data_IF_677671012814
#
_entry.id   IF_677671012814
#
_cell.length_a   1.000
_cell.length_b   1.000
_cell.length_c   1.000
_cell.angle_alpha   90.00
_cell.angle_beta   90.00
_cell.angle_gamma   90.00
#
_symmetry.space_group_name_H-M   'P 1'
#
loop_
_entity.id
_entity.type
_entity.pdbx_description
1 polymer ?
#
# COMPACT_ATOMS: atom_id res chain seq x y z
N UNK A 1 18.05 10.26 -6.01
CA UNK A 1 18.73 9.15 -6.96
C UNK A 1 17.90 7.99 -6.27
N UNK A 2 18.23 7.04 -4.80
CA UNK A 2 18.08 6.08 -4.15
C UNK A 2 16.52 6.64 -4.20
N UNK A 3 15.42 7.17 -4.19
CA UNK A 3 14.37 7.51 -3.65
C UNK A 3 13.54 7.78 -4.68
N UNK A 4 14.15 7.72 -6.34
CA UNK A 4 13.73 8.09 -7.51
C UNK A 4 13.26 6.89 -8.00
N UNK A 5 14.19 5.91 -7.58
CA UNK A 5 14.65 4.78 -7.92
C UNK A 5 13.28 3.99 -7.30
N UNK A 6 13.32 4.23 -5.71
CA UNK A 6 11.98 3.43 -5.26
C UNK A 6 10.97 3.65 -5.91
N UNK A 7 10.76 4.83 -5.98
CA UNK A 7 9.80 5.55 -6.61
C UNK A 7 8.88 4.67 -8.18
N UNK A 8 10.07 4.50 -8.87
CA UNK A 8 10.15 4.10 -10.25
C UNK A 8 9.67 2.69 -10.33
N UNK A 9 9.98 1.75 -8.72
CA UNK A 9 9.92 0.22 -8.62
C UNK A 9 11.37 -0.56 -8.56
N UNK A 10 12.23 0.47 -8.91
CA UNK A 10 13.74 -0.53 -9.08
C UNK A 10 14.36 -0.05 -7.84
N UNK A 11 13.38 -1.22 -6.89
CA UNK A 11 13.81 -1.59 -5.58
C UNK A 11 15.38 -1.85 -5.60
N UNK A 12 16.06 -2.68 -6.53
CA UNK A 12 17.19 -3.52 -6.11
C UNK A 12 18.53 -2.29 -6.11
N UNK A 13 18.56 -1.55 -6.83
CA UNK A 13 19.60 -0.64 -7.31
C UNK A 13 18.82 0.72 -5.52
N UNK A 14 17.74 0.83 -5.85
CA UNK A 14 17.36 1.74 -4.49
C UNK A 14 18.27 1.36 -3.40
N UNK A 15 17.77 0.48 -2.86
CA UNK A 15 18.27 -0.34 -1.94
C UNK A 15 19.92 -0.60 -1.57
N UNK A 16 20.54 -0.95 -2.77
CA UNK A 16 22.01 -0.82 -2.97
C UNK A 16 22.67 0.66 -2.68
N UNK A 17 22.27 1.81 -3.35
CA UNK A 17 22.95 2.87 -3.04
C UNK A 17 22.46 3.55 -1.77
N UNK A 18 20.99 3.39 -1.31
CA UNK A 18 20.95 3.39 0.18
C UNK A 18 21.66 2.99 1.20
N UNK A 19 22.46 1.60 1.18
CA UNK A 19 23.02 1.24 2.14
C UNK A 19 24.27 1.73 2.09
N UNK A 20 24.58 1.53 0.63
CA UNK A 20 26.32 2.61 0.27
C UNK A 20 26.16 4.17 1.73
N UNK A 21 24.96 4.68 1.43
CA UNK A 21 24.71 6.29 1.92
C UNK A 21 24.83 6.19 3.42
N UNK A 22 24.35 4.73 3.88
CA UNK A 22 24.08 4.69 5.57
C UNK A 22 25.41 4.13 5.74
N UNK A 23 26.29 3.26 5.20
CA UNK A 23 27.82 3.24 5.30
C UNK A 23 28.74 4.19 5.77
N UNK A 24 28.17 5.23 4.74
CA UNK A 24 29.15 6.45 4.67
C UNK A 24 28.96 7.48 5.75
N UNK A 25 27.59 7.70 6.61
CA UNK A 25 26.87 8.65 7.44
C UNK A 25 27.64 7.95 8.67
N UNK A 26 28.10 7.02 8.67
CA UNK A 26 28.95 6.68 9.80
C UNK A 26 30.54 7.93 10.75
N UNK A 27 30.29 8.63 9.32
CA UNK A 27 32.01 9.22 9.53
C UNK A 27 31.38 11.34 9.43
N UNK A 28 29.94 11.16 9.82
CA UNK A 28 29.59 12.90 9.64
C UNK A 28 29.37 13.32 10.85
N UNK A 29 29.57 14.74 11.26
CA UNK A 29 29.51 15.28 12.23
C UNK A 29 28.46 15.87 12.28
N UNK A 30 27.46 15.80 13.57
CA UNK A 30 25.94 16.53 13.77
C UNK A 30 26.18 18.05 13.95
N UNK A 31 27.05 18.95 13.15
CA UNK A 31 26.62 20.16 13.47
C UNK A 31 26.73 21.21 12.11
N UNK A 32 26.20 20.51 11.03
CA UNK A 32 25.62 20.69 9.67
C UNK A 32 24.05 20.35 9.34
N UNK A 33 23.52 21.11 9.15
CA UNK A 33 22.06 21.60 9.06
C UNK A 33 21.72 20.87 7.81
N UNK A 34 22.19 20.94 6.30
CA UNK A 34 22.02 19.95 5.55
C UNK A 34 22.07 18.79 5.42
N UNK A 35 23.18 18.44 6.38
CA UNK A 35 23.86 17.18 6.57
C UNK A 35 22.71 16.62 7.21
N UNK A 36 22.48 17.17 8.57
CA UNK A 36 21.20 15.94 9.09
C UNK A 36 19.94 16.03 8.66
N UNK A 37 19.68 16.99 7.61
CA UNK A 37 18.21 16.70 6.71
C UNK A 37 18.82 15.58 5.91
N UNK A 38 19.82 15.25 5.07
CA UNK A 38 20.57 14.67 4.37
C UNK A 38 20.06 12.59 4.95
N UNK A 39 20.91 13.05 6.03
CA UNK A 39 21.20 11.68 7.18
C UNK A 39 19.58 11.01 7.29
N UNK A 40 18.55 12.45 7.89
CA UNK A 40 17.24 12.40 8.20
C UNK A 40 16.38 11.14 6.93
N UNK A 41 16.94 11.61 5.54
CA UNK A 41 16.30 11.01 4.40
C UNK A 41 16.92 9.45 4.47
N UNK A 42 18.01 9.33 4.26
CA UNK A 42 18.92 8.15 4.61
C UNK A 42 18.14 7.44 4.79
N UNK A 43 18.19 7.27 6.20
CA UNK A 43 17.40 6.50 7.27
C UNK A 43 16.22 6.36 6.87
N UNK A 44 15.13 7.44 6.78
CA UNK A 44 13.63 7.26 6.14
C UNK A 44 13.54 6.12 5.44
N UNK A 45 14.32 6.17 3.84
CA UNK A 45 14.64 5.41 3.29
C UNK A 45 14.95 4.47 3.31
N UNK A 46 16.05 3.90 4.09
CA UNK A 46 16.31 2.58 4.54
C UNK A 46 15.09 1.67 5.17
N UNK A 47 14.53 2.60 6.33
CA UNK A 47 13.82 1.89 6.90
C UNK A 47 12.58 1.09 6.09
N UNK A 48 12.13 2.27 4.94
CA UNK A 48 11.08 1.93 4.25
C UNK A 48 11.37 0.65 3.55
N UNK A 49 12.74 0.63 2.83
CA UNK A 49 13.14 -0.62 1.61
C UNK A 49 13.44 -1.47 2.76
N UNK A 50 13.94 -1.53 3.92
CA UNK A 50 13.72 -3.17 5.00
C UNK A 50 12.38 -3.27 5.24
N UNK A 51 11.50 -2.84 5.37
CA UNK A 51 10.34 -2.79 5.64
C UNK A 51 9.64 -3.72 3.99
N UNK A 52 9.27 -2.84 3.16
CA UNK A 52 9.31 -3.72 1.71
C UNK A 52 9.67 -4.71 1.53
N UNK A 53 11.34 -4.78 1.84
CA UNK A 53 11.65 -6.46 2.16
C UNK A 53 11.77 -7.50 2.57
N UNK A 54 11.28 -6.94 3.74
CA UNK A 54 11.23 -7.99 4.90
C UNK A 54 12.39 -8.28 5.79
N UNK A 55 13.78 -7.46 5.78
CA UNK A 55 14.86 -7.70 6.40
C UNK A 55 15.03 -7.22 7.05
N UNK A 56 16.40 -7.42 7.97
CA UNK A 56 16.83 -7.38 9.18
C UNK A 56 15.56 -7.33 10.13
N UNK A 57 15.31 -5.96 10.91
CA UNK A 57 14.65 -5.93 11.80
C UNK A 57 12.59 -5.02 10.94
N UNK A 58 12.68 -5.10 9.52
CA UNK A 58 11.90 -4.52 8.81
C UNK A 58 11.75 -2.89 8.87
N UNK A 59 13.63 -2.78 9.00
CA UNK A 59 13.41 -0.94 9.13
C UNK A 59 13.47 -0.37 10.77
N UNK A 60 12.52 -0.99 11.28
CA UNK A 60 12.36 -0.61 13.08
C UNK A 60 13.53 0.58 13.53
N UNK A 61 14.83 0.14 13.55
CA UNK A 61 15.45 0.62 13.98
C UNK A 61 16.27 1.94 12.83
N UNK A 62 15.87 2.10 11.52
CA UNK A 62 16.42 2.89 11.05
C UNK A 62 15.29 4.37 10.99
N UNK A 63 13.88 3.83 10.85
CA UNK A 63 12.66 4.40 11.31
C UNK A 63 12.94 5.33 12.48
N UNK A 64 12.96 4.63 13.57
CA UNK A 64 13.68 5.48 14.82
C UNK A 64 14.76 6.47 14.83
N UNK A 65 15.73 6.19 14.15
CA UNK A 65 16.92 7.12 13.97
C UNK A 65 16.45 8.53 13.25
N UNK A 66 15.70 7.77 12.12
CA UNK A 66 15.30 9.43 11.53
C UNK A 66 14.02 10.72 12.12
N UNK A 67 12.95 9.72 13.01
CA UNK A 67 12.81 10.55 13.69
C UNK A 67 13.12 10.84 14.70
N UNK A 68 14.29 10.34 15.20
CA UNK A 68 15.07 11.27 16.25
C UNK A 68 15.75 12.46 15.82
N UNK A 69 16.66 12.32 14.19
CA UNK A 69 16.94 13.37 13.68
C UNK A 69 16.09 14.28 13.32
N UNK A 70 14.92 13.75 12.53
CA UNK A 70 14.01 15.14 12.22
C UNK A 70 13.50 16.01 13.42
N UNK A 71 13.27 15.23 14.55
CA UNK A 71 12.91 16.07 15.59
C UNK A 71 13.61 17.24 16.35
N UNK A 72 15.28 16.73 15.96
CA UNK A 72 16.51 17.74 16.50
C UNK A 72 15.97 19.07 16.78
N UNK A 73 15.91 20.10 15.48
CA UNK A 73 16.24 21.10 14.69
C UNK A 73 14.64 21.63 14.41
N UNK A 74 14.36 22.63 14.17
CA UNK A 74 13.49 23.59 13.82
C UNK A 74 13.46 23.44 11.98
N UNK A 75 15.03 23.60 11.50
CA UNK A 75 14.61 22.92 9.83
C UNK A 75 14.85 21.35 9.51
N UNK A 76 14.75 20.68 10.53
CA UNK A 76 14.33 19.10 10.51
C UNK A 76 12.92 18.96 10.35
N UNK A 77 12.35 20.22 10.48
CA UNK A 77 10.62 19.43 11.37
C UNK A 77 9.81 18.77 9.93
N UNK A 78 10.34 19.31 8.83
CA UNK A 78 9.82 18.61 7.42
C UNK A 78 10.01 17.25 7.27
N UNK A 79 11.41 16.65 7.21
CA UNK A 79 11.84 15.45 7.29
C UNK A 79 11.09 14.49 8.63
N UNK A 80 10.96 15.00 10.15
CA UNK A 80 10.29 14.38 10.82
C UNK A 80 8.57 14.31 10.38
N UNK A 81 7.88 15.22 9.89
CA UNK A 81 6.91 15.00 9.98
C UNK A 81 6.25 14.24 7.80
N UNK A 82 7.67 14.12 7.29
CA UNK A 82 7.07 13.19 6.06
C UNK A 82 7.43 11.77 6.64
N UNK A 83 8.25 11.79 7.96
CA UNK A 83 8.43 10.53 8.72
C UNK A 83 7.34 9.88 9.30
N UNK A 84 6.29 10.72 9.95
CA UNK A 84 5.20 10.49 10.38
C UNK A 84 4.36 10.04 9.27
N UNK A 85 4.14 10.66 8.57
CA UNK A 85 3.40 10.17 7.17
C UNK A 85 3.04 8.49 7.23
N UNK A 86 4.64 8.05 7.39
CA UNK A 86 5.43 6.45 7.50
C UNK A 86 4.81 5.96 8.12
N UNK A 87 4.16 6.52 9.17
CA UNK A 87 4.09 5.70 10.98
C UNK A 87 3.35 3.93 10.64
N UNK A 88 2.23 3.52 9.60
CA UNK A 88 1.71 2.69 9.84
C UNK A 88 2.71 1.97 9.42
N UNK A 89 3.84 1.55 8.79
CA UNK A 89 4.77 0.72 9.09
C UNK A 89 5.35 0.81 10.16
N UNK A 90 4.85 0.94 11.07
CA UNK A 90 5.97 0.67 12.24
C UNK A 90 5.21 0.72 13.42
N UNK A 91 3.97 1.51 13.94
CA UNK A 91 3.27 1.73 14.69
C UNK A 91 2.03 0.96 14.82
N UNK A 92 1.33 0.98 15.97
CA UNK A 92 0.16 -0.06 16.41
C UNK A 92 -0.92 1.07 15.98
N UNK A 93 -1.85 0.99 15.28
CA UNK A 93 -2.93 1.69 14.67
C UNK A 93 -3.63 2.72 15.70
N UNK A 94 -3.39 3.05 16.83
CA UNK A 94 -4.25 3.81 17.46
C UNK A 94 -3.35 4.91 17.74
N UNK A 95 -2.31 5.11 17.40
CA UNK A 95 -1.03 5.99 17.47
C UNK A 95 -0.79 6.98 15.81
N UNK A 96 -1.49 6.15 15.07
CA UNK A 96 -1.15 6.55 13.28
C UNK A 96 -2.03 7.80 13.07
N UNK A 97 -3.11 7.60 13.14
CA UNK A 97 -3.83 8.07 12.93
C UNK A 97 -3.91 9.23 13.21
N UNK A 98 -3.42 9.69 14.44
CA UNK A 98 -3.19 11.05 15.37
C UNK A 98 -1.77 11.28 14.61
N UNK A 99 -0.92 10.72 14.45
CA UNK A 99 0.60 11.24 14.20
C UNK A 99 0.01 11.16 12.56
N UNK A 100 -0.88 10.96 11.63
CA UNK A 100 -0.77 11.59 10.40
C UNK A 100 -1.69 13.00 10.52
N UNK A 101 -2.61 13.14 11.12
CA UNK A 101 -3.16 14.43 11.50
C UNK A 101 -2.31 15.69 11.74
N UNK A 102 -1.19 15.05 12.84
CA UNK A 102 -0.27 16.20 13.21
C UNK A 102 0.66 16.34 11.61
N UNK A 103 1.06 15.47 11.23
CA UNK A 103 1.50 15.63 9.60
C UNK A 103 0.83 16.66 8.90
N UNK A 104 -0.34 16.16 8.59
CA UNK A 104 -1.20 17.32 7.55
C UNK A 104 -1.32 18.34 8.26
N UNK A 105 -1.33 18.80 9.08
CA UNK A 105 -2.23 19.97 9.78
C UNK A 105 -0.25 20.99 9.88
N UNK A 106 0.66 20.33 9.85
CA UNK A 106 2.31 20.65 9.50
C UNK A 106 2.18 21.26 8.07
N UNK A 107 1.80 20.81 7.56
CA UNK A 107 2.10 20.47 5.96
C UNK A 107 1.39 21.53 5.48
N UNK A 108 -0.14 21.91 6.24
CA UNK A 108 -0.78 22.77 5.77
C UNK A 108 -0.34 24.42 6.31
N UNK A 109 0.21 23.91 7.39
CA UNK A 109 1.13 25.62 8.04
C UNK A 109 1.82 26.03 7.41
N UNK A 110 2.71 25.24 6.85
CA UNK A 110 4.02 25.84 5.65
C UNK A 110 3.53 25.77 4.15
N UNK A 111 2.04 25.92 3.98
CA UNK A 111 1.74 25.93 2.61
C UNK A 111 2.38 24.27 1.92
N UNK A 112 2.41 23.43 1.81
CA UNK A 112 2.68 22.31 1.45
C UNK A 112 2.02 21.15 1.21
N UNK A 113 0.93 21.36 0.06
CA UNK A 113 -0.31 21.28 -0.15
C UNK A 113 -0.14 19.66 -0.53
N UNK A 114 0.81 19.38 -1.10
CA UNK A 114 0.67 17.91 -2.24
C UNK A 114 0.96 16.97 -0.56
N UNK A 115 2.20 17.81 0.38
CA UNK A 115 2.72 16.76 1.51
C UNK A 115 0.80 16.38 2.31
N UNK A 116 -0.01 17.77 1.89
CA UNK A 116 -0.87 17.68 3.33
C UNK A 116 -1.89 16.75 2.78
N UNK A 117 -1.86 16.40 0.79
CA UNK A 117 -2.86 15.81 0.03
C UNK A 117 -2.42 14.51 0.66
N UNK A 118 -1.22 14.20 0.50
CA UNK A 118 -0.52 12.62 0.90
C UNK A 118 -0.94 11.89 2.28
N UNK A 119 -0.85 12.95 3.07
CA UNK A 119 -1.31 13.07 4.87
C UNK A 119 -2.85 12.38 5.17
N UNK A 120 -3.49 13.13 4.18
CA UNK A 120 -4.93 13.23 3.84
C UNK A 120 -5.47 12.05 3.29
N UNK A 121 -5.07 11.65 2.27
CA UNK A 121 -5.26 10.09 1.83
C UNK A 121 -4.80 9.14 2.84
N UNK A 122 -3.13 8.79 3.27
CA UNK A 122 -3.14 7.81 4.40
C UNK A 122 -4.24 7.83 5.22
N UNK A 123 -4.39 9.04 6.23
CA UNK A 123 -5.85 9.13 7.11
C UNK A 123 -7.08 8.15 6.29
N UNK A 124 -7.68 8.63 5.06
CA UNK A 124 -8.27 8.16 4.44
C UNK A 124 -8.32 6.52 4.51
N UNK A 125 -7.37 6.27 3.90
CA UNK A 125 -6.86 4.40 3.78
C UNK A 125 -6.54 3.74 5.23
N UNK A 126 -6.21 4.39 5.84
CA UNK A 126 -6.02 4.33 7.48
C UNK A 126 -7.62 3.62 8.23
N UNK A 127 -8.63 4.78 8.15
CA UNK A 127 -9.86 4.93 8.49
C UNK A 127 -10.44 3.75 7.88
N UNK A 128 -10.75 3.34 6.14
CA UNK A 128 -11.27 2.51 5.88
C UNK A 128 -11.08 0.97 6.01
N UNK A 129 -9.48 0.73 6.21
CA UNK A 129 -9.27 -0.99 6.67
C UNK A 129 -9.39 -0.65 8.27
N UNK A 130 -9.79 0.44 8.86
CA UNK A 130 -9.85 -0.36 10.43
C UNK A 130 -10.95 -0.40 10.58
N UNK A 131 -11.91 0.36 10.20
CA UNK A 131 -13.08 0.85 10.00
C UNK A 131 -13.63 1.15 11.45
N UNK A 132 -14.58 1.10 11.72
CA UNK A 132 -15.22 2.21 12.92
C UNK A 132 -15.39 3.54 12.28
N UNK A 133 -15.17 3.99 11.53
CA UNK A 133 -15.20 5.60 11.07
C UNK A 133 -16.71 5.52 10.25
N UNK A 134 -17.07 6.60 10.34
CA UNK A 134 -18.32 7.46 9.04
C UNK A 134 -17.78 7.51 7.89
N UNK A 135 -18.56 6.56 7.21
CA UNK A 135 -18.01 7.11 5.51
C UNK A 135 -18.01 8.46 5.14
N UNK A 136 -18.76 9.09 5.61
CA UNK A 136 -18.71 10.41 5.08
C UNK A 136 -17.68 11.24 5.83
N UNK A 137 -17.07 10.98 6.65
CA UNK A 137 -15.80 11.35 7.36
C UNK A 137 -14.76 10.78 6.49
N UNK A 138 -14.69 9.63 6.01
CA UNK A 138 -13.65 8.67 5.51
C UNK A 138 -13.47 9.78 3.54
N UNK A 139 -14.26 9.84 2.79
CA UNK A 139 -14.95 10.59 1.97
C UNK A 139 -14.29 12.07 1.85
N UNK A 140 -14.47 12.74 2.85
CA UNK A 140 -14.13 13.75 3.14
C UNK A 140 -12.42 14.18 2.65
N UNK A 141 -11.70 13.31 3.83
CA UNK A 141 -10.18 12.83 3.67
C UNK A 141 -9.79 12.86 1.79
N UNK A 142 -10.27 11.74 1.56
CA UNK A 142 -10.08 10.97 0.18
C UNK A 142 -10.31 12.73 -0.95
N UNK A 143 -11.37 13.28 -0.43
CA UNK A 143 -11.48 14.86 -1.37
C UNK A 143 -10.36 15.74 -1.13
N UNK A 144 -10.28 15.60 0.08
CA UNK A 144 -9.01 16.83 0.44
C UNK A 144 -7.23 16.38 -0.35
N UNK A 145 -7.63 15.17 -0.14
CA UNK A 145 -6.13 14.99 -1.23
C UNK A 145 -6.32 14.71 -2.53
N UNK A 146 -7.72 14.78 -3.14
CA UNK A 146 -8.01 14.71 -4.57
C UNK A 146 -7.49 16.65 -5.09
N UNK A 147 -8.15 17.22 -4.02
CA UNK A 147 -8.16 18.60 -4.29
C UNK A 147 -6.99 19.33 -3.96
N UNK A 148 -5.98 18.51 -3.31
CA UNK A 148 -4.25 19.05 -2.92
C UNK A 148 -3.29 18.53 -4.69
N UNK A 149 -4.28 17.27 -5.26
CA UNK A 149 -3.28 16.95 -6.30
C UNK A 149 -4.03 17.20 -7.49
N UNK A 150 -3.68 18.15 -8.01
CA UNK A 150 -3.78 19.00 -9.33
C UNK A 150 -3.92 17.82 -10.79
N UNK A 151 -5.04 18.01 -11.77
CA UNK A 151 -5.09 17.10 -12.44
C UNK A 151 -4.64 16.22 -12.93
N UNK A 152 -3.03 16.64 -13.54
CA UNK A 152 -2.34 15.46 -13.93
C UNK A 152 -1.04 14.99 -12.95
N UNK A 153 -1.50 15.07 -11.31
CA UNK A 153 -0.58 13.99 -10.66
C UNK A 153 -0.69 12.71 -10.79
N UNK A 154 0.81 12.16 -11.30
CA UNK A 154 0.83 11.00 -11.16
C UNK A 154 0.00 10.40 -9.48
N UNK A 155 0.71 10.76 -8.88
CA UNK A 155 -0.15 10.94 -7.02
C UNK A 155 -2.38 10.56 -7.09
N UNK A 156 -2.68 10.92 -8.52
CA UNK A 156 -4.12 10.89 -8.44
C UNK A 156 -4.42 9.20 -8.59
N UNK A 157 -3.56 8.55 -9.55
CA UNK A 157 -3.59 7.08 -9.42
C UNK A 157 -4.21 6.25 -8.37
N UNK A 158 -3.18 6.41 -6.76
CA UNK A 158 -3.23 5.85 -6.03
C UNK A 158 -4.63 6.34 -5.15
N UNK A 159 -5.04 7.82 -5.27
CA UNK A 159 -6.04 8.22 -4.56
C UNK A 159 -7.54 7.88 -4.96
N UNK A 160 -7.58 7.21 -6.57
CA UNK A 160 -8.12 6.92 -7.58
C UNK A 160 -8.61 5.29 -7.04
N UNK A 161 -7.29 4.81 -7.01
CA UNK A 161 -7.53 3.37 -6.80
C UNK A 161 -8.52 3.00 -4.98
N UNK A 162 -7.85 3.70 -4.23
CA UNK A 162 -8.29 3.46 -2.75
C UNK A 162 -9.56 3.98 -2.81
N UNK A 163 -9.89 5.20 -3.56
CA UNK A 163 -11.75 5.83 -3.62
C UNK A 163 -12.57 4.41 -4.67
N UNK A 164 -11.90 3.64 -5.65
CA UNK A 164 -12.17 2.35 -6.14
C UNK A 164 -12.57 1.55 -4.65
N UNK A 165 -11.43 0.85 -4.41
CA UNK A 165 -11.91 0.30 -3.01
C UNK A 165 -12.95 0.75 -1.77
N UNK A 166 -12.70 1.95 -1.21
CA UNK A 166 -13.79 2.42 -0.91
C UNK A 166 -15.49 2.14 -0.91
N UNK A 167 -14.92 2.19 -2.53
CA UNK A 167 -16.76 2.16 -3.13
C UNK A 167 -16.89 0.84 -3.37
N UNK A 168 -16.17 -0.22 -3.10
CA UNK A 168 -16.17 -1.48 -2.76
C UNK A 168 -16.90 -1.96 -1.48
N UNK A 169 -15.98 -1.76 -1.01
CA UNK A 169 -16.02 -2.34 0.43
C UNK A 169 -16.91 -1.45 1.73
N UNK A 170 -16.88 0.14 1.59
CA UNK A 170 -17.79 1.06 2.72
C UNK A 170 -19.19 1.30 1.85
N UNK A 171 -18.89 1.80 0.22
CA UNK A 171 -20.80 1.94 -0.39
C UNK A 171 -21.65 0.59 -1.25
N UNK A 172 -20.39 -0.48 -0.82
CA UNK A 172 -21.35 -1.65 -1.51
C UNK A 172 -21.90 -1.79 -3.44
N UNK A 173 -20.55 -0.56 -3.84
CA UNK A 173 -20.78 0.33 -5.23
C UNK A 173 -19.65 -0.26 -6.11
N UNK A 174 -19.83 -1.50 -6.75
CA UNK A 174 -18.81 -2.14 -7.53
C UNK A 174 -18.45 -1.47 -8.77
N UNK A 175 -19.71 -1.07 -9.47
CA UNK A 175 -20.06 0.16 -10.63
C UNK A 175 -18.85 1.16 -10.51
N UNK A 176 -19.27 1.78 -9.52
CA UNK A 176 -18.53 2.94 -9.16
C UNK A 176 -17.41 3.15 -9.11
N UNK A 177 -17.06 1.52 -8.20
CA UNK A 177 -15.27 1.45 -7.98
C UNK A 177 -14.79 0.99 -9.56
N UNK A 178 -15.18 0.84 -10.25
CA UNK A 178 -14.92 0.02 -11.51
C UNK A 178 -14.42 1.36 -12.04
N UNK A 179 -15.22 2.38 -12.29
CA UNK A 179 -14.81 3.64 -12.67
C UNK A 179 -13.84 4.77 -12.02
N UNK A 180 -13.32 4.52 -10.91
CA UNK A 180 -12.45 4.77 -10.38
C UNK A 180 -11.08 4.31 -10.59
N UNK A 181 -11.04 2.52 -10.70
CA UNK A 181 -10.01 2.21 -11.16
C UNK A 181 -9.08 2.11 -12.39
N UNK A 182 -10.18 2.80 -13.56
CA UNK A 182 -10.35 3.05 -14.81
C UNK A 182 -9.75 4.21 -14.72
N UNK A 183 -10.07 5.14 -14.08
CA UNK A 183 -9.44 6.73 -13.78
C UNK A 183 -8.13 6.41 -13.47
N UNK A 184 -8.01 5.34 -12.36
CA UNK A 184 -6.46 5.50 -12.22
C UNK A 184 -5.34 4.91 -13.06
N UNK A 185 -6.25 3.65 -13.51
CA UNK A 185 -4.88 3.38 -14.88
C UNK A 185 -4.47 4.05 -15.72
N UNK A 186 -5.27 5.12 -16.18
CA UNK A 186 -4.93 6.38 -17.21
C UNK A 186 -3.87 7.19 -16.66
N UNK A 187 -3.44 7.19 -15.61
CA UNK A 187 -2.69 7.92 -15.37
C UNK A 187 -1.15 6.90 -15.57
N UNK A 188 -0.08 7.86 -15.93
CA UNK A 188 1.30 6.85 -16.76
C UNK A 188 1.68 6.63 -15.06
N UNK A 189 1.63 5.20 -14.88
CA UNK A 189 2.05 4.48 -13.99
C UNK A 189 3.59 3.31 -14.33
N UNK A 190 4.03 3.40 -13.09
CA UNK A 190 4.77 1.96 -13.43
C UNK A 190 4.09 0.85 -13.58
N UNK A 191 4.40 -0.04 -13.76
CA UNK A 191 4.61 -1.37 -14.50
C UNK A 191 3.71 -2.48 -12.96
N UNK A 192 4.14 -2.13 -11.47
CA UNK A 192 4.10 -2.18 -10.68
C UNK A 192 2.48 -1.70 -9.82
N UNK A 193 2.42 -0.37 -10.75
CA UNK A 193 1.60 0.20 -9.77
C UNK A 193 0.23 -0.01 -10.92
N UNK A 194 0.55 -0.15 -12.52
CA UNK A 194 -0.54 -0.60 -13.07
C UNK A 194 -0.95 -2.39 -13.29
N UNK A 195 -0.15 -2.96 -12.73
CA UNK A 195 -0.59 -4.55 -12.41
C UNK A 195 -1.14 -4.63 -11.30
N UNK A 196 -1.22 -3.72 -9.79
CA UNK A 196 -1.91 -3.67 -8.67
C UNK A 196 -3.55 -2.82 -9.30
N UNK A 197 -3.60 -2.43 -9.61
CA UNK A 197 -5.22 -1.67 -10.35
C UNK A 197 -5.86 -2.57 -11.55
N UNK A 198 -4.98 -3.06 -11.99
CA UNK A 198 -5.93 -4.44 -12.83
C UNK A 198 -6.15 -5.64 -11.80
N UNK A 199 -5.84 -6.18 -11.17
CA UNK A 199 -6.02 -6.90 -9.87
C UNK A 199 -7.60 -6.18 -9.48
N UNK A 200 -7.20 -4.95 -9.21
CA UNK A 200 -8.62 -4.33 -8.51
C UNK A 200 -9.66 -4.34 -9.43
N UNK A 201 -9.50 -3.79 -10.73
CA UNK A 201 -10.24 -4.28 -12.27
C UNK A 201 -10.98 -5.41 -11.82
N UNK A 202 -10.46 -6.58 -12.31
CA UNK A 202 -10.22 -7.79 -12.23
C UNK A 202 -11.58 -8.04 -11.17
N UNK A 203 -11.01 -7.99 -9.84
CA UNK A 203 -12.20 -8.40 -8.62
C UNK A 203 -13.36 -7.59 -8.59
N UNK A 204 -13.29 -6.38 -9.43
CA UNK A 204 -14.50 -5.50 -9.77
C UNK A 204 -15.49 -6.03 -10.76
N UNK A 205 -14.61 -7.19 -11.68
CA UNK A 205 -15.95 -7.62 -12.68
C UNK A 205 -16.04 -8.69 -12.42
N UNK A 206 -15.72 -9.65 -11.01
CA UNK A 206 -15.71 -10.57 -11.16
C UNK A 206 -17.44 -10.37 -9.89
N UNK A 207 -17.52 -9.40 -8.80
CA UNK A 207 -18.27 -8.74 -8.52
C UNK A 207 -19.70 -8.71 -8.95
N UNK A 208 -19.29 -8.06 -10.83
CA UNK A 208 -20.37 -7.56 -11.13
C UNK A 208 -20.93 -8.75 -12.42
N UNK A 209 -20.32 -10.01 -12.61
CA UNK A 209 -20.25 -11.06 -13.33
C UNK A 209 -20.14 -10.13 -14.89
N UNK A 210 -18.91 -9.70 -15.38
CA UNK A 210 -18.54 -9.30 -16.25
C UNK A 210 -19.04 -10.24 -17.18
N UNK A 211 -19.20 -9.79 -18.89
CA UNK A 211 -18.56 -11.22 -19.99
C UNK A 211 -17.07 -11.88 -20.02
N UNK A 212 -17.23 -12.57 -19.67
CA UNK A 212 -15.75 -13.35 -19.74
C UNK A 212 -14.22 -13.21 -21.10
N UNK A 213 -15.21 -12.52 -21.75
CA UNK A 213 -13.94 -12.05 -22.97
C UNK A 213 -13.40 -10.53 -21.97
N UNK A 214 -13.93 -9.69 -21.21
CA UNK A 214 -14.23 -8.52 -20.79
C UNK A 214 -12.74 -8.76 -19.90
N UNK A 215 -13.07 -9.87 -18.99
CA UNK A 215 -12.43 -10.39 -17.73
C UNK A 215 -11.14 -11.15 -18.34
N UNK A 216 -10.72 -11.88 -19.03
CA UNK A 216 -9.95 -12.13 -19.70
C UNK A 216 -8.95 -11.36 -20.27
N UNK A 217 -9.04 -9.49 -21.02
CA UNK A 217 -8.88 -8.98 -21.37
C UNK A 217 -7.82 -8.12 -20.13
N UNK A 218 -8.77 -7.64 -18.90
CA UNK A 218 -7.89 -7.49 -17.80
C UNK A 218 -7.19 -8.23 -16.81
N UNK A 219 -7.48 -8.93 -17.38
CA UNK A 219 -6.61 -10.58 -16.79
C UNK A 219 -5.13 -10.43 -16.95
N UNK A 220 -5.02 -10.22 -18.73
CA UNK A 220 -3.93 -10.37 -19.66
C UNK A 220 -3.47 -8.91 -19.53
N UNK A 221 -4.02 -7.82 -19.24
CA UNK A 221 -3.12 -6.91 -18.79
C UNK A 221 -2.60 -6.65 -17.14
N UNK A 222 -2.90 -7.56 -16.52
CA UNK A 222 -2.70 -7.76 -14.91
C UNK A 222 -1.21 -8.58 -15.10
N UNK A 223 -1.08 -9.82 -15.61
CA UNK A 223 -0.10 -11.15 -16.35
C UNK A 223 0.90 -10.60 -16.98
N UNK A 224 0.68 -9.36 -17.99
CA UNK A 224 2.13 -9.18 -18.59
C UNK A 224 2.49 -8.12 -18.12
N UNK A 225 1.64 -7.05 -16.69
CA UNK A 225 2.75 -6.49 -16.43
C UNK A 225 3.29 -6.91 -14.85
N UNK A 226 2.72 -8.20 -14.67
CA UNK A 226 3.30 -9.06 -13.87
C UNK A 226 4.41 -9.50 -13.94
N UNK A 227 4.63 -10.08 -15.57
CA UNK A 227 5.61 -10.62 -15.99
C UNK A 227 7.03 -10.02 -16.37
N UNK A 228 6.73 -8.77 -16.47
CA UNK A 228 7.50 -7.54 -16.65
C UNK A 228 8.54 -7.17 -15.28
N UNK A 229 8.02 -7.55 -14.25
CA UNK A 229 8.32 -6.73 -13.05
C UNK A 229 8.74 -8.45 -12.07
N UNK A 230 8.60 -9.65 -12.60
CA UNK A 230 8.60 -11.01 -11.49
C UNK A 230 10.74 -11.40 -12.41
N UNK A 231 10.96 -10.17 -12.80
CA UNK A 231 12.38 -10.42 -13.62
C UNK A 231 13.80 -9.76 -12.54
N UNK A 232 12.88 -9.32 -11.55
CA UNK A 232 13.43 -8.22 -10.86
C UNK A 232 14.21 -9.10 -10.22
N UNK A 233 15.43 -9.06 -9.35
CA UNK A 233 16.33 -9.80 -8.12
C UNK A 233 15.67 -9.90 -6.89
N UNK A 234 15.29 -8.55 -6.10
CA UNK A 234 14.66 -8.27 -5.14
C UNK A 234 12.88 -8.12 -5.34
N UNK A 235 12.47 -9.53 -6.04
CA UNK A 235 11.09 -9.17 -6.02
C UNK A 235 10.48 -9.13 -4.93
N UNK A 236 9.13 -8.52 -4.66
CA UNK A 236 8.92 -8.44 -3.39
C UNK A 236 7.85 -9.54 -3.03
N UNK A 237 7.32 -9.82 -2.31
CA UNK A 237 6.47 -10.79 -1.54
C UNK A 237 4.73 -10.83 -2.00
N UNK A 238 4.95 -9.45 -2.87
CA UNK A 238 3.42 -8.91 -2.74
C UNK A 238 3.07 -9.62 -4.27
N UNK A 239 4.02 -8.93 -5.33
CA UNK A 239 3.49 -9.62 -6.54
C UNK A 239 3.12 -11.03 -6.97
N UNK A 240 3.78 -11.46 -5.98
CA UNK A 240 3.67 -13.46 -6.22
C UNK A 240 2.49 -13.75 -5.48
N UNK A 241 2.28 -12.80 -4.22
CA UNK A 241 1.26 -12.81 -3.66
C UNK A 241 -0.17 -12.74 -4.59
N UNK A 242 0.07 -11.24 -5.21
CA UNK A 242 -1.15 -10.45 -5.95
C UNK A 242 -1.62 -11.38 -7.09
N UNK A 243 -0.46 -12.07 -7.82
CA UNK A 243 -0.74 -13.24 -8.53
C UNK A 243 -1.86 -14.33 -8.49
N UNK A 244 -1.02 -15.32 -7.20
CA UNK A 244 -1.80 -16.17 -6.85
C UNK A 244 -2.67 -16.13 -6.43
N UNK A 245 -3.12 -14.84 -5.57
CA UNK A 245 -4.53 -14.43 -5.11
C UNK A 245 -5.54 -14.11 -5.83
N UNK A 246 -4.95 -13.58 -7.54
CA UNK A 246 -6.00 -13.29 -8.36
C UNK A 246 -6.62 -14.78 -8.72
N UNK A 247 -5.48 -15.32 -9.42
CA UNK A 247 -5.70 -17.00 -9.84
C UNK A 247 -6.62 -17.86 -9.41
N UNK A 248 -6.16 -17.71 -7.18
CA UNK A 248 -7.17 -18.44 -6.22
C UNK A 248 -8.43 -18.05 -6.18
N UNK A 249 -8.84 -17.13 -6.25
CA UNK A 249 -10.32 -16.19 -6.46
C UNK A 249 -10.81 -16.52 -7.44
N UNK A 250 -10.59 -16.32 -8.99
CA UNK A 250 -10.74 -16.68 -9.81
C UNK A 250 -11.27 -18.43 -10.04
N UNK A 251 -10.61 -18.91 -9.70
CA UNK A 251 -10.71 -20.69 -9.54
C UNK A 251 -11.89 -20.65 -8.64
N UNK A 252 -11.81 -19.96 -7.60
CA UNK A 252 -13.01 -20.14 -6.57
C UNK A 252 -14.57 -19.46 -7.23
N UNK A 253 -14.94 -19.00 -8.73
CA UNK A 253 -15.41 -18.29 -8.75
C UNK A 253 -15.89 -19.14 -9.86
N UNK A 254 -15.28 -19.72 -10.83
CA UNK A 254 -15.50 -20.56 -11.22
C UNK A 254 -15.88 -21.45 -10.70
N UNK A 255 -16.30 -22.23 -10.12
CA UNK A 255 -16.54 -23.38 -9.22
C UNK A 255 -15.33 -24.50 -8.96
N UNK A 256 -14.13 -23.89 -9.02
CA UNK A 256 -12.88 -24.83 -9.23
C UNK A 256 -12.28 -24.68 -7.76
N UNK A 257 -11.36 -25.87 -7.48
CA UNK A 257 -10.15 -26.17 -6.60
C UNK A 257 -9.40 -24.95 -6.78
N UNK A 258 -8.58 -23.88 -5.63
CA UNK A 258 -7.43 -23.47 -5.33
C UNK A 258 -6.76 -23.93 -3.65
N UNK A 259 -7.49 -25.13 -3.79
CA UNK A 259 -6.97 -25.19 -2.26
C UNK A 259 -5.39 -25.89 -2.01
N UNK A 260 -4.77 -26.36 -3.35
CA UNK A 260 -3.28 -26.42 -3.55
C UNK A 260 -2.71 -25.28 -4.06
N UNK A 261 -2.94 -23.86 -4.15
CA UNK A 261 -2.18 -23.20 -3.85
C UNK A 261 -2.41 -22.50 -2.56
N UNK A 262 -3.66 -22.65 -1.87
CA UNK A 262 -3.87 -22.47 -0.28
C UNK A 262 -2.93 -22.82 0.36
N UNK A 263 -2.48 -24.09 0.11
CA UNK A 263 -1.45 -24.46 0.70
C UNK A 263 -0.08 -24.29 0.44
N UNK A 264 0.23 -23.95 -0.84
CA UNK A 264 1.31 -23.43 -0.92
C UNK A 264 1.79 -22.15 0.12
N UNK A 265 1.47 -21.74 -0.18
CA UNK A 265 1.27 -20.35 0.54
C UNK A 265 1.62 -19.91 2.22
N UNK A 266 0.00 -20.75 2.89
CA UNK A 266 0.00 -21.22 4.66
C UNK A 266 1.58 -22.05 4.60
N UNK A 267 2.09 -22.99 4.06
CA UNK A 267 3.47 -23.13 4.48
C UNK A 267 4.35 -22.51 4.57
N UNK A 268 4.46 -21.37 3.36
CA UNK A 268 5.41 -20.19 3.91
C UNK A 268 5.99 -19.72 4.90
N UNK A 269 4.43 -19.51 5.63
CA UNK A 269 4.32 -19.12 7.10
C UNK A 269 4.08 -17.48 7.01
N UNK A 270 4.10 -16.73 5.55
CA UNK A 270 4.35 -15.20 5.29
C UNK A 270 2.79 -14.64 5.96
N UNK A 271 3.34 -14.36 7.65
CA UNK A 271 1.90 -13.93 8.52
C UNK A 271 0.68 -12.77 7.68
N UNK A 272 0.89 -11.91 6.91
CA UNK A 272 0.39 -10.46 6.41
C UNK A 272 -0.84 -11.17 5.42
N UNK A 273 -0.39 -12.20 4.39
CA UNK A 273 -1.65 -13.01 3.47
C UNK A 273 -1.93 -13.82 4.75
N UNK A 274 -1.57 -14.79 5.56
CA UNK A 274 -2.12 -15.93 6.44
C UNK A 274 -3.77 -16.14 6.05
N UNK A 275 -4.27 -14.63 6.82
CA UNK A 275 -5.56 -14.82 7.03
C UNK A 275 -6.26 -14.81 5.78
N UNK A 276 -6.10 -14.59 4.19
CA UNK A 276 -6.63 -14.49 3.21
C UNK A 276 -6.77 -15.71 3.12
N UNK A 277 -5.45 -16.21 3.06
CA UNK A 277 -5.68 -17.90 2.35
C UNK A 277 -5.99 -18.85 2.95
N UNK A 278 -6.58 -18.38 4.18
CA UNK A 278 -6.68 -19.19 5.43
C UNK A 278 -8.87 -19.03 5.01
N UNK A 279 -8.89 -17.79 4.70
CA UNK A 279 -10.47 -18.09 4.72
C UNK A 279 -10.68 -18.34 3.38
N UNK A 280 -10.02 -18.30 1.74
CA UNK A 280 -10.04 -18.97 0.95
C UNK A 280 -10.11 -20.57 0.99
N UNK A 281 -9.16 -21.27 2.12
CA UNK A 281 -8.79 -22.51 1.77
C UNK A 281 -10.68 -22.80 3.09
N UNK A 282 -10.88 -22.77 3.58
CA UNK A 282 -11.72 -22.95 4.36
C UNK A 282 -13.19 -22.53 3.80
N UNK A 283 -13.74 -21.57 3.01
CA UNK A 283 -14.60 -21.67 1.97
C UNK A 283 -14.55 -23.02 1.04
N UNK A 284 -13.52 -23.54 0.81
CA UNK A 284 -13.67 -24.72 -0.43
C UNK A 284 -13.46 -26.16 0.44
N UNK A 285 -13.05 -26.21 2.01
CA UNK A 285 -13.11 -27.68 2.17
C UNK A 285 -14.60 -27.64 3.47
N UNK A 286 -15.17 -26.49 3.61
CA UNK A 286 -16.19 -26.90 4.20
C UNK A 286 -16.26 -26.98 5.54
N UNK A 287 -14.97 -26.71 6.09
CA UNK A 287 -14.87 -26.56 7.59
C UNK A 287 -14.53 -24.86 8.26
N UNK A 288 -15.22 -24.58 8.97
CA UNK A 288 -15.77 -23.24 9.28
C UNK A 288 -14.57 -22.72 10.04
N UNK A 289 -14.06 -21.71 9.96
CA UNK A 289 -13.15 -21.50 10.29
C UNK A 289 -13.50 -20.46 11.73
N UNK A 290 -13.51 -20.87 12.90
CA UNK A 290 -14.99 -20.63 13.54
C UNK A 290 -13.79 -19.54 14.64
N UNK A 291 -12.13 -19.48 14.63
CA UNK A 291 -11.30 -18.70 15.04
C UNK A 291 -10.94 -17.66 13.87
N UNK A 292 -11.24 -16.99 12.74
CA UNK A 292 -11.06 -15.97 12.28
C UNK A 292 -10.87 -14.66 12.77
N UNK A 293 -10.28 -14.79 14.21
CA UNK A 293 -9.79 -13.62 14.15
C UNK A 293 -8.53 -12.48 13.91
N UNK A 294 -9.30 -11.34 12.75
CA UNK A 294 -8.22 -10.62 12.60
C UNK A 294 -7.83 -9.28 13.39
N UNK A 295 -6.53 -9.62 13.93
CA UNK A 295 -6.61 -8.52 15.35
C UNK A 295 -6.69 -7.25 14.67
N UNK A 296 -6.02 -7.23 13.53
CA UNK A 296 -5.29 -5.56 12.53
C UNK A 296 -6.80 -5.75 11.60
N UNK A 297 -7.13 -4.96 10.71
CA UNK A 297 -7.93 -4.24 10.42
C UNK A 297 -9.42 -5.10 9.42
N UNK A 298 -9.90 -5.15 10.71
CA UNK A 298 -11.04 -6.44 10.80
C UNK A 298 -11.81 -6.06 9.81
N UNK A 299 -12.44 -5.33 10.05
CA UNK A 299 -13.66 -4.27 8.96
C UNK A 299 -12.79 -5.15 7.43
N UNK A 300 -12.09 -4.59 6.77
CA UNK A 300 -11.33 -4.77 5.89
C UNK A 300 -11.15 -5.92 5.39
N UNK A 301 -10.41 -6.79 6.18
CA UNK A 301 -10.64 -8.39 6.09
C UNK A 301 -12.34 -9.00 6.12
N UNK A 302 -12.49 -8.97 6.75
CA UNK A 302 -14.46 -9.11 7.05
C UNK A 302 -14.87 -8.95 5.84
N UNK A 303 -15.40 -7.64 4.85
CA UNK A 303 -15.12 -7.31 3.94
C UNK A 303 -15.07 -8.50 2.77
N UNK A 304 -13.48 -8.32 2.65
CA UNK A 304 -13.07 -8.91 1.18
C UNK A 304 -13.33 -10.56 1.51
N UNK A 305 -13.91 -11.66 2.58
CA UNK A 305 -13.81 -12.62 2.78
C UNK A 305 -15.41 -12.72 2.51
N UNK A 306 -16.60 -11.76 2.75
CA UNK A 306 -17.25 -11.95 2.45
C UNK A 306 -17.83 -11.88 0.65
N UNK A 307 -17.14 -10.91 0.10
CA UNK A 307 -17.36 -10.37 -1.17
C UNK A 307 -16.57 -11.18 -2.07
N UNK A 308 -15.90 -12.18 -1.54
CA UNK A 308 -14.94 -13.55 -2.32
C UNK A 308 -13.95 -12.95 -3.02
N UNK A 309 -13.22 -11.43 -2.92
CA UNK A 309 -12.09 -10.61 -3.50
C UNK A 309 -10.98 -10.84 -3.01
N UNK A 310 -9.90 -9.72 -3.34
CA UNK A 310 -9.08 -9.28 -2.66
C UNK A 310 -8.63 -8.32 -3.47
N UNK A 311 -8.33 -7.04 -2.67
CA UNK A 311 -8.47 -5.38 -3.12
C UNK A 311 -6.89 -4.80 -2.85
N UNK A 312 -6.57 -4.23 -3.50
CA UNK A 312 -4.58 -3.84 -3.10
C UNK A 312 -4.92 -2.36 -3.24
N UNK A 313 -4.43 -1.72 -1.90
CA UNK A 313 -4.14 -0.58 -1.40
C UNK A 313 -3.21 -0.21 -1.98
N UNK A 314 -3.01 1.47 -2.19
CA UNK A 314 -1.22 2.14 -1.73
C UNK A 314 -1.40 3.24 -0.90
N UNK A 315 -0.57 3.13 -0.67
CA UNK A 315 -0.03 4.24 0.58
C UNK A 315 0.97 5.06 0.06
N UNK A 316 1.60 6.58 0.30
CA UNK A 316 2.05 7.50 0.69
C UNK A 316 3.43 7.57 1.92
N UNK A 317 3.88 6.57 1.40
CA UNK A 317 5.54 7.04 2.58
C UNK A 317 6.58 7.76 2.14
N UNK A 318 6.97 7.55 0.60
CA UNK A 318 8.07 8.56 0.31
C UNK A 318 7.16 9.76 0.18
#
# INVERSE_FOLDING_TARGET
>A
MAMYLYDSGDIDNSFSIAQELVNNIRTISNEDNDMNRMVCNVYSLMATLQNHLSIEDMGARYYKLALNRGKLHENTLYEYYCCLKKCGMFFQHNEEIQSLKEAAAYFEEINSVIDAGEAYFNIATEMLFYGGYENRLIESYFKKALDSFGHNSLKLSYVYNNMGIFYVLAKENAKEALEYFKKAKLLGLSDFTYMTINLNICMCDLLLDIEPLVFYQDHDNFMNAYESIASRENTTAYENQYKDLLEAITLEHQGKSAVQLCHKHLLKGEEFFSPIWKDILSRQISVPNKNATYPDSHFFYEQINRKRIFLAEFRYWE
#
